data_IF_986801170911
#
_entry.id   IF_986801170911
#
_cell.length_a   1.000
_cell.length_b   1.000
_cell.length_c   1.000
_cell.angle_alpha   90.00
_cell.angle_beta   90.00
_cell.angle_gamma   90.00
#
_symmetry.space_group_name_H-M   'P 1'
#
loop_
_entity.id
_entity.type
_entity.pdbx_description
1 polymer ?
#
# COMPACT_ATOMS: atom_id res chain seq x y z
N UNK A 1 12.24 -24.89 0.12
CA UNK A 1 11.72 -23.92 -0.02
C UNK A 1 12.13 -22.92 0.80
N UNK A 2 12.19 -21.37 0.00
CA UNK A 2 12.68 -20.57 0.48
C UNK A 2 11.41 -19.77 0.98
N UNK A 3 11.05 -19.07 2.30
CA UNK A 3 9.74 -18.46 2.49
C UNK A 3 10.24 -17.30 3.20
N UNK A 4 9.02 -15.74 2.66
CA UNK A 4 9.52 -14.84 3.31
C UNK A 4 8.68 -14.44 4.03
N UNK A 5 8.47 -14.12 5.08
CA UNK A 5 7.82 -13.58 5.74
C UNK A 5 7.07 -11.97 5.64
N UNK A 6 6.03 -11.46 5.91
CA UNK A 6 5.31 -10.39 5.77
C UNK A 6 4.59 -9.61 7.30
N UNK A 7 4.89 -9.57 7.90
CA UNK A 7 4.23 -8.86 9.26
C UNK A 7 2.81 -7.67 9.01
N UNK A 8 1.47 -7.46 8.55
CA UNK A 8 0.82 -6.65 8.61
C UNK A 8 0.44 -5.95 9.94
N UNK A 9 0.70 -4.66 10.69
CA UNK A 9 0.18 -4.65 12.07
C UNK A 9 -1.12 -3.23 11.57
N UNK A 10 -2.10 -3.44 11.37
CA UNK A 10 -3.27 -2.25 10.87
C UNK A 10 -3.95 -2.17 12.23
N UNK A 11 -3.17 -0.77 12.77
CA UNK A 11 -4.39 -0.66 13.84
C UNK A 11 -5.43 0.06 13.63
N UNK A 12 -5.13 0.70 12.10
CA UNK A 12 -6.63 1.68 11.72
C UNK A 12 -8.21 0.48 11.72
N UNK A 13 -8.07 -0.42 11.22
CA UNK A 13 -9.00 -1.53 11.38
C UNK A 13 -8.77 -2.56 12.68
N UNK A 14 -7.77 -2.39 13.27
CA UNK A 14 -7.62 -3.32 14.41
C UNK A 14 -7.32 -4.38 14.33
N UNK A 15 -6.87 -5.06 13.12
CA UNK A 15 -6.07 -6.37 12.27
C UNK A 15 -4.91 -6.34 12.20
N UNK A 16 -4.08 -7.87 12.24
CA UNK A 16 -3.48 -8.18 12.27
C UNK A 16 -3.24 -9.50 10.71
N UNK A 17 -2.33 -9.10 9.92
CA UNK A 17 -2.05 -10.65 8.98
C UNK A 17 -0.72 -11.15 8.78
N UNK A 18 -0.16 -11.81 8.97
CA UNK A 18 0.58 -12.79 8.44
C UNK A 18 0.79 -13.43 7.07
N UNK A 19 1.63 -12.73 6.21
CA UNK A 19 1.93 -13.14 4.90
C UNK A 19 3.24 -14.12 4.89
N UNK A 20 3.19 -15.31 4.18
CA UNK A 20 4.02 -16.30 3.64
C UNK A 20 3.86 -15.91 2.43
N UNK A 21 5.34 -15.84 1.64
CA UNK A 21 5.22 -15.83 0.52
C UNK A 21 6.79 -16.57 -0.03
N UNK A 22 6.39 -18.01 -1.13
CA UNK A 22 7.22 -18.62 -1.54
C UNK A 22 7.60 -18.57 -3.29
N UNK A 23 8.64 -18.94 -3.64
CA UNK A 23 8.62 -19.56 -4.92
C UNK A 23 8.41 -21.04 -4.75
N UNK A 24 7.72 -21.54 -6.10
CA UNK A 24 7.63 -23.05 -6.31
C UNK A 24 9.17 -23.78 -7.13
N UNK A 25 9.17 -25.04 -7.00
CA UNK A 25 10.31 -25.38 -8.04
C UNK A 25 9.65 -25.28 -9.75
N UNK A 26 8.33 -25.00 -9.81
CA UNK A 26 7.90 -24.36 -11.38
C UNK A 26 8.44 -22.96 -11.42
N UNK A 27 8.67 -22.38 -10.08
CA UNK A 27 9.45 -21.08 -10.55
C UNK A 27 7.79 -19.93 -10.35
N UNK A 28 6.57 -20.54 -9.96
CA UNK A 28 5.42 -19.35 -9.55
C UNK A 28 5.65 -19.49 -8.13
N UNK A 29 5.20 -17.79 -7.87
CA UNK A 29 5.60 -16.72 -6.95
C UNK A 29 3.45 -17.34 -6.09
N UNK A 30 3.35 -18.27 -5.17
CA UNK A 30 2.74 -18.45 -3.94
C UNK A 30 2.25 -17.66 -3.07
N UNK A 31 1.30 -17.13 -2.52
CA UNK A 31 1.63 -16.84 -0.68
C UNK A 31 0.11 -17.63 -0.22
N UNK A 32 0.45 -17.25 1.31
CA UNK A 32 -0.32 -17.93 2.12
C UNK A 32 -0.62 -16.61 3.34
N UNK A 33 -1.58 -16.27 3.39
CA UNK A 33 -2.40 -15.11 4.33
C UNK A 33 -2.91 -15.49 5.23
N UNK A 34 -2.38 -15.48 6.68
CA UNK A 34 -3.32 -15.73 7.67
C UNK A 34 -3.56 -14.53 8.91
N UNK A 35 -4.67 -14.31 8.89
CA UNK A 35 -5.72 -13.44 9.50
C UNK A 35 -7.17 -13.62 9.85
N UNK A 36 -7.65 -12.93 10.94
CA UNK A 36 -8.84 -12.58 11.41
C UNK A 36 -9.71 -11.54 10.92
N UNK A 37 -8.92 -10.88 9.95
CA UNK A 37 -9.80 -9.45 9.58
C UNK A 37 -10.93 -10.53 8.80
N UNK A 38 -12.68 -9.94 8.68
CA UNK A 38 -13.43 -10.86 8.00
C UNK A 38 -13.12 -9.99 6.48
N UNK A 39 -13.06 -9.11 6.35
CA UNK A 39 -12.65 -8.66 5.03
C UNK A 39 -11.42 -9.15 4.37
N UNK A 40 -10.88 -9.84 4.66
CA UNK A 40 -9.48 -10.54 4.10
C UNK A 40 -10.06 -11.69 4.15
N UNK A 41 -10.92 -12.49 4.44
CA UNK A 41 -11.22 -14.11 4.49
C UNK A 41 -11.32 -14.90 3.24
N UNK A 42 -12.28 -14.08 1.90
CA UNK A 42 -12.32 -15.14 0.80
C UNK A 42 -11.15 -14.40 -0.03
N UNK A 43 -10.35 -13.32 0.22
CA UNK A 43 -9.23 -12.78 -0.51
C UNK A 43 -7.97 -14.07 0.00
N UNK A 44 -8.28 -14.49 1.30
CA UNK A 44 -6.97 -15.58 1.16
C UNK A 44 -7.66 -16.64 1.31
N UNK A 45 -8.81 -16.81 1.31
CA UNK A 45 -8.76 -18.20 0.52
C UNK A 45 -8.40 -18.09 -1.34
N UNK A 46 -8.99 -17.34 -2.43
CA UNK A 46 -8.67 -17.08 -3.42
C UNK A 46 -7.16 -17.09 -4.01
N UNK A 47 -6.41 -16.07 -2.93
CA UNK A 47 -4.97 -16.01 -3.17
C UNK A 47 -4.46 -17.52 -2.78
N UNK A 48 -4.81 -18.69 -2.56
CA UNK A 48 -4.43 -19.86 -2.47
C UNK A 48 -4.50 -20.78 -3.96
N UNK A 49 -5.23 -20.11 -4.44
CA UNK A 49 -5.05 -20.44 -6.25
C UNK A 49 -4.40 -19.33 -7.39
N UNK A 50 -3.89 -18.52 -7.03
CA UNK A 50 -3.72 -17.85 -7.28
C UNK A 50 -2.29 -18.67 -7.70
N UNK A 51 -1.57 -18.22 -8.99
CA UNK A 51 -0.31 -18.72 -9.55
C UNK A 51 0.03 -17.01 -10.56
N UNK A 52 1.12 -16.39 -9.77
CA UNK A 52 1.54 -14.83 -10.39
C UNK A 52 2.94 -15.63 -10.73
N UNK A 53 3.85 -14.81 -11.66
CA UNK A 53 4.73 -15.19 -12.73
C UNK A 53 6.14 -14.11 -12.75
N UNK A 54 7.41 -14.11 -12.84
CA UNK A 54 8.16 -13.04 -12.56
C UNK A 54 7.80 -11.84 -12.98
N UNK A 55 6.67 -11.82 -14.35
CA UNK A 55 6.58 -10.73 -15.30
C UNK A 55 5.42 -9.48 -14.35
N UNK A 56 4.56 -10.69 -13.45
CA UNK A 56 3.48 -9.80 -13.26
C UNK A 56 4.03 -8.75 -11.87
N UNK A 57 5.20 -8.89 -11.26
CA UNK A 57 5.85 -8.96 -10.25
C UNK A 57 6.02 -7.55 -10.39
N UNK A 58 6.43 -7.04 -11.80
CA UNK A 58 6.82 -5.58 -11.95
C UNK A 58 5.86 -4.45 -12.27
N UNK A 59 4.30 -4.97 -12.42
CA UNK A 59 3.25 -4.22 -12.03
C UNK A 59 2.92 -3.16 -10.93
N UNK A 60 2.16 -2.25 -10.82
CA UNK A 60 1.01 -2.11 -9.51
C UNK A 60 -0.29 -2.62 -9.29
N UNK A 61 -0.90 -2.39 -10.60
CA UNK A 61 -2.03 -3.05 -10.98
C UNK A 61 -1.75 -4.85 -11.50
N UNK A 62 -1.31 -5.88 -10.23
CA UNK A 62 -0.78 -7.05 -10.16
C UNK A 62 -2.16 -7.79 -10.50
N UNK A 63 -2.10 -9.30 -10.57
CA UNK A 63 -2.96 -10.19 -10.29
C UNK A 63 -3.56 -10.00 -8.46
N UNK A 64 -2.90 -9.87 -7.59
CA UNK A 64 -3.01 -9.66 -6.62
C UNK A 64 -3.58 -8.62 -5.82
N UNK A 65 -4.08 -7.18 -6.97
CA UNK A 65 -4.92 -6.17 -7.03
C UNK A 65 -6.14 -6.90 -7.28
N UNK A 66 -5.84 -7.53 -8.40
CA UNK A 66 -7.15 -7.70 -9.21
C UNK A 66 -7.88 -8.95 -8.42
N UNK A 67 -7.16 -9.73 -8.05
CA UNK A 67 -7.67 -10.53 -6.77
C UNK A 67 -8.76 -9.66 -5.55
N UNK A 68 -7.72 -8.69 -5.17
CA UNK A 68 -8.33 -8.12 -4.00
C UNK A 68 -9.19 -7.21 -4.23
N UNK A 69 -9.57 -6.75 -5.27
CA UNK A 69 -11.26 -6.30 -5.65
C UNK A 69 -11.75 -6.95 -6.19
N UNK A 70 -11.72 -8.23 -6.93
CA UNK A 70 -12.72 -9.22 -7.12
C UNK A 70 -13.92 -9.54 -5.42
N UNK A 71 -12.59 -9.55 -4.23
CA UNK A 71 -13.09 -9.91 -3.06
C UNK A 71 -13.51 -8.88 -2.05
N UNK A 72 -13.59 -7.90 -2.78
CA UNK A 72 -13.78 -6.59 -1.80
C UNK A 72 -13.37 -6.09 -0.85
N UNK A 73 -11.80 -6.38 -0.66
CA UNK A 73 -10.74 -5.78 -0.33
C UNK A 73 -10.74 -4.14 -0.08
N UNK A 74 -10.58 -3.53 1.09
CA UNK A 74 -10.82 -2.55 1.55
C UNK A 74 -9.40 -1.81 0.40
N UNK A 75 -9.55 -0.67 0.33
CA UNK A 75 -8.67 -0.12 -0.71
C UNK A 75 -7.51 0.68 -0.12
N UNK A 76 -7.59 0.97 1.09
CA UNK A 76 -6.82 1.30 2.08
C UNK A 76 -5.93 0.37 2.98
N UNK A 77 -6.33 -1.15 2.81
CA UNK A 77 -5.75 -2.49 3.21
C UNK A 77 -4.13 -2.28 2.58
N UNK A 78 -3.39 -2.60 3.23
CA UNK A 78 -1.54 -2.64 2.71
C UNK A 78 -1.63 -3.98 2.53
N UNK A 79 -2.73 -4.82 3.13
CA UNK A 79 -1.71 -6.69 2.64
C UNK A 79 -1.55 -6.72 0.94
N UNK A 80 -2.03 -6.13 -0.03
CA UNK A 80 -1.79 -6.72 -1.44
C UNK A 80 -0.42 -6.22 -1.36
N UNK A 81 0.07 -5.04 -1.33
CA UNK A 81 1.23 -4.85 -1.54
C UNK A 81 2.05 -5.58 -0.55
N UNK A 82 1.87 -5.58 0.56
CA UNK A 82 2.70 -6.63 1.45
C UNK A 82 3.07 -8.15 1.01
N UNK A 83 2.70 -8.58 0.21
CA UNK A 83 2.20 -10.13 -0.55
C UNK A 83 3.04 -9.65 -1.89
N UNK A 84 3.03 -8.80 -2.68
CA UNK A 84 4.15 -8.44 -3.77
C UNK A 84 5.60 -8.29 -2.93
N UNK A 85 5.80 -7.84 -1.57
CA UNK A 85 7.17 -7.46 -0.91
C UNK A 85 7.53 -8.90 -0.83
N UNK A 86 6.46 -9.08 -0.40
CA UNK A 86 7.04 -11.28 0.18
C UNK A 86 7.49 -11.47 -0.97
N UNK A 87 7.10 -11.49 -2.06
CA UNK A 87 7.24 -12.22 -3.68
C UNK A 87 9.05 -11.77 -4.00
N UNK A 88 8.98 -10.29 -3.81
CA UNK A 88 10.08 -9.53 -4.27
C UNK A 88 11.22 -9.81 -3.65
N UNK A 89 10.97 -10.38 -2.20
CA UNK A 89 12.06 -11.17 -1.39
C UNK A 89 12.59 -12.33 -1.72
N UNK A 90 11.66 -13.16 -2.58
CA UNK A 90 11.97 -14.73 -3.05
C UNK A 90 11.99 -14.47 -4.16
N UNK A 91 12.40 -13.44 -4.91
CA UNK A 91 12.60 -12.88 -6.22
C UNK A 91 14.59 -12.23 -6.07
N UNK A 92 14.68 -12.10 -5.18
CA UNK A 92 15.79 -11.68 -4.58
C UNK A 92 16.21 -9.97 -5.46
N UNK A 93 14.67 -9.25 -5.42
CA UNK A 93 14.59 -7.75 -5.66
C UNK A 93 14.90 -7.13 -4.71
N UNK A 94 14.77 -8.20 -3.07
CA UNK A 94 14.84 -6.90 -2.31
C UNK A 94 15.78 -8.16 -1.14
N UNK A 95 17.00 -7.24 -0.73
CA UNK A 95 17.55 -7.99 0.11
C UNK A 95 16.93 -8.49 1.49
N UNK A 96 17.03 -9.79 1.65
CA UNK A 96 16.14 -10.25 3.02
C UNK A 96 17.18 -9.87 4.31
N UNK A 97 18.16 -9.89 4.13
CA UNK A 97 19.53 -9.29 5.75
C UNK A 97 18.97 -7.85 5.77
N UNK A 98 18.46 -7.05 4.84
CA UNK A 98 18.16 -5.56 4.81
C UNK A 98 16.89 -5.58 5.45
N UNK A 99 15.80 -6.71 4.91
CA UNK A 99 14.40 -5.94 5.06
C UNK A 99 13.91 -6.60 6.90
N UNK A 100 14.72 -7.91 6.93
CA UNK A 100 14.57 -8.24 8.64
C UNK A 100 15.31 -7.31 9.52
N UNK A 101 15.83 -6.16 9.17
CA UNK A 101 15.74 -4.83 10.17
C UNK A 101 14.89 -3.46 10.24
N UNK A 102 14.51 -4.02 8.84
CA UNK A 102 13.64 -2.83 8.24
C UNK A 102 12.09 -3.08 9.26
N UNK A 103 11.54 -1.83 9.07
CA UNK A 103 10.18 -1.76 9.21
C UNK A 103 9.15 -0.23 8.79
N UNK A 104 8.93 -0.69 7.41
CA UNK A 104 7.60 0.09 6.95
C UNK A 104 6.71 0.71 7.68
N UNK A 105 6.54 2.07 8.04
CA UNK A 105 5.65 3.01 8.74
C UNK A 105 4.72 3.90 8.00
N UNK A 106 3.28 3.68 8.31
CA UNK A 106 2.29 4.50 7.36
C UNK A 106 1.99 4.72 8.27
N UNK A 107 1.95 6.87 8.51
CA UNK A 107 1.36 7.54 9.86
C UNK A 107 0.38 8.26 8.78
N UNK A 108 -0.61 8.40 9.83
CA UNK A 108 -1.19 9.60 9.18
C UNK A 108 -1.12 10.18 10.19
N UNK A 109 -1.00 12.15 9.74
CA UNK A 109 -0.45 12.99 10.66
C UNK A 109 -1.88 13.73 11.30
N UNK A 110 -2.13 13.89 12.49
CA UNK A 110 -3.31 14.27 12.80
C UNK A 110 -2.65 16.30 13.31
N UNK A 111 -1.35 16.39 13.09
CA UNK A 111 -0.98 18.29 13.38
C UNK A 111 -0.78 18.63 12.36
N UNK A 112 -0.93 19.39 11.86
CA UNK A 112 -0.09 20.53 11.05
C UNK A 112 1.02 21.05 12.33
N UNK A 113 2.21 21.06 11.61
CA UNK A 113 3.29 21.86 12.25
C UNK A 113 3.07 23.59 11.73
N UNK A 114 2.47 23.82 11.36
CA UNK A 114 2.12 25.16 10.64
C UNK A 114 0.35 25.77 10.62
N UNK A 115 -0.64 24.77 11.61
CA UNK A 115 -1.81 25.49 12.08
C UNK A 115 -2.69 25.63 10.81
N UNK A 116 -2.41 24.91 9.81
CA UNK A 116 -3.55 24.74 8.67
C UNK A 116 -4.47 23.19 8.16
N UNK A 117 -5.31 23.32 9.37
CA UNK A 117 -6.32 22.01 9.20
C UNK A 117 -7.29 21.51 8.38
N UNK A 118 -7.06 22.22 6.54
CA UNK A 118 -7.09 21.87 5.72
C UNK A 118 -6.83 20.80 5.00
N UNK A 119 -5.64 20.25 5.69
CA UNK A 119 -5.12 19.38 4.37
C UNK A 119 -4.75 17.95 5.05
N UNK A 120 -5.03 16.81 4.34
CA UNK A 120 -5.45 15.49 4.82
C UNK A 120 -3.72 15.24 4.82
N UNK A 121 -2.74 14.47 5.45
CA UNK A 121 -1.59 14.15 5.44
C UNK A 121 -1.38 12.25 5.81
N UNK A 122 -0.75 12.07 4.84
CA UNK A 122 0.17 10.27 5.47
C UNK A 122 1.49 10.52 4.86
N UNK A 123 2.48 9.98 5.95
CA UNK A 123 4.03 9.32 5.60
C UNK A 123 4.13 7.99 5.25
N UNK A 124 4.75 8.27 4.70
CA UNK A 124 5.34 6.94 4.08
C UNK A 124 6.98 6.79 4.78
N UNK A 125 7.69 5.86 5.74
CA UNK A 125 8.76 5.77 5.49
C UNK A 125 9.24 4.32 5.29
N UNK A 126 9.96 4.35 4.16
CA UNK A 126 10.44 2.60 3.34
C UNK A 126 11.49 2.32 3.70
N UNK A 127 12.56 1.83 4.75
CA UNK A 127 13.38 1.63 4.82
C UNK A 127 14.39 0.82 4.13
N UNK A 128 13.16 -0.01 3.30
CA UNK A 128 13.93 -0.92 2.06
C UNK A 128 14.40 -0.47 0.62
N UNK A 129 14.11 0.99 0.70
CA UNK A 129 14.40 1.54 -0.81
C UNK A 129 15.45 3.22 0.12
N UNK A 130 15.06 3.28 1.17
CA UNK A 130 15.73 4.68 2.47
C UNK A 130 14.91 5.89 1.16
N UNK A 131 13.74 5.51 1.29
CA UNK A 131 12.39 6.68 0.97
C UNK A 131 11.73 7.25 1.76
N UNK A 132 11.75 8.44 2.12
CA UNK A 132 10.50 8.80 3.01
C UNK A 132 9.45 10.15 2.09
N UNK A 133 8.29 9.47 1.94
CA UNK A 133 7.29 10.48 1.45
C UNK A 133 6.20 11.09 2.22
N UNK A 134 5.73 12.35 2.15
CA UNK A 134 4.81 12.79 2.70
C UNK A 134 3.93 13.04 1.57
N UNK A 135 2.54 12.48 1.89
CA UNK A 135 1.65 12.40 0.83
C UNK A 135 0.65 13.52 1.34
N UNK A 136 0.53 14.53 0.70
CA UNK A 136 -1.15 15.66 0.87
C UNK A 136 -2.10 15.46 0.61
N UNK A 137 -3.43 15.53 0.42
CA UNK A 137 -4.28 15.77 -0.07
C UNK A 137 -5.20 16.93 0.45
N UNK A 138 -5.67 17.05 -0.88
CA UNK A 138 -6.54 19.04 -0.28
C UNK A 138 -7.78 18.66 -1.23
N UNK A 139 -9.24 18.89 -1.07
CA UNK A 139 -10.03 20.05 -1.45
C UNK A 139 -9.54 21.33 -2.58
N UNK A 140 -10.11 20.84 -3.84
CA UNK A 140 -9.95 22.06 -4.46
C UNK A 140 -11.04 22.39 -4.60
N UNK A 141 -11.76 23.94 -4.78
CA UNK A 141 -12.70 25.19 -4.78
C UNK A 141 -13.51 24.39 -5.78
N UNK A 142 -13.28 23.57 -6.98
CA UNK A 142 -14.01 22.84 -7.53
C UNK A 142 -15.05 21.71 -7.46
N UNK A 143 -14.19 21.39 -5.90
CA UNK A 143 -15.17 20.01 -5.25
C UNK A 143 -14.13 18.64 -5.56
N UNK A 144 -12.79 18.74 -6.53
CA UNK A 144 -11.91 17.38 -6.68
C UNK A 144 -10.92 17.33 -5.49
N UNK A 145 -10.15 16.34 -5.31
CA UNK A 145 -9.38 16.07 -4.61
C UNK A 145 -7.39 16.19 -5.27
N UNK A 146 -6.91 17.05 -4.64
CA UNK A 146 -5.44 17.01 -5.15
C UNK A 146 -4.80 16.81 -4.35
N UNK A 147 -3.35 15.99 -5.08
CA UNK A 147 -2.79 15.25 -4.28
C UNK A 147 -1.24 16.03 -4.66
N UNK A 148 -0.19 15.75 -3.66
CA UNK A 148 1.15 16.26 -3.88
C UNK A 148 1.92 15.72 -2.91
N UNK A 149 2.86 15.89 -3.30
CA UNK A 149 4.33 15.03 -2.31
C UNK A 149 4.86 16.03 -2.01
N UNK A 150 5.93 15.29 -0.89
CA UNK A 150 7.14 16.05 -0.45
C UNK A 150 8.01 14.83 0.05
N UNK A 151 9.05 14.17 -0.69
CA UNK A 151 9.85 13.21 -0.67
C UNK A 151 11.04 13.61 -1.00
N UNK A 152 12.45 12.18 -0.85
CA UNK A 152 13.75 12.25 -0.75
C UNK A 152 13.40 11.20 -2.52
N UNK A 153 12.89 10.11 -2.55
CA UNK A 153 12.58 9.14 -3.89
C UNK A 153 13.14 9.93 -4.99
N UNK A 154 13.80 10.05 -6.00
CA UNK A 154 13.71 10.44 -7.54
C UNK A 154 12.69 10.04 -8.42
N UNK A 155 12.29 9.17 -8.21
CA UNK A 155 11.32 8.51 -9.38
C UNK A 155 10.64 9.43 -8.98
N UNK A 156 9.64 9.25 -7.32
CA UNK A 156 8.05 10.26 -7.21
C UNK A 156 8.32 11.89 -7.36
N UNK A 157 9.88 12.31 -7.47
CA UNK A 157 10.29 13.53 -7.52
C UNK A 157 9.60 13.96 -9.36
N UNK A 158 10.00 13.04 -10.08
CA UNK A 158 10.08 13.19 -11.28
C UNK A 158 8.38 12.96 -12.26
N UNK A 159 7.86 12.52 -10.90
CA UNK A 159 6.34 12.23 -11.82
C UNK A 159 5.51 12.83 -11.12
N UNK A 160 5.53 14.08 -9.50
CA UNK A 160 4.50 14.93 -9.00
C UNK A 160 3.73 16.02 -9.66
N UNK A 161 4.38 16.13 -10.83
CA UNK A 161 3.67 17.30 -11.75
C UNK A 161 2.64 16.76 -12.37
N UNK A 162 2.51 15.30 -13.10
CA UNK A 162 1.71 14.91 -13.60
C UNK A 162 0.43 14.12 -12.94
N UNK A 163 0.59 14.14 -11.32
CA UNK A 163 -0.79 13.64 -11.28
C UNK A 163 -1.87 14.21 -11.00
N UNK A 164 -3.09 13.96 -11.46
CA UNK A 164 -4.08 14.41 -11.61
C UNK A 164 -5.05 14.74 -10.67
N UNK A 165 -6.28 15.48 -10.57
CA UNK A 165 -7.07 15.88 -9.60
C UNK A 165 -8.29 14.73 -9.73
N UNK A 166 -8.08 14.09 -8.61
CA UNK A 166 -9.56 13.11 -8.72
C UNK A 166 -10.58 13.47 -7.73
N UNK A 167 -11.75 13.29 -8.39
CA UNK A 167 -12.82 12.89 -7.78
C UNK A 167 -13.24 12.05 -6.68
N UNK A 168 -13.97 13.17 -6.04
CA UNK A 168 -14.50 12.26 -4.59
C UNK A 168 -15.57 10.82 -4.90
N UNK A 169 -16.19 10.94 -5.83
CA UNK A 169 -16.48 9.73 -6.22
C UNK A 169 -16.28 8.85 -6.75
N UNK A 170 -14.56 8.90 -7.83
CA UNK A 170 -13.40 8.36 -8.08
C UNK A 170 -12.90 7.24 -6.82
N UNK A 171 -12.97 7.84 -5.39
CA UNK A 171 -12.47 6.92 -4.65
C UNK A 171 -13.82 6.20 -4.09
N UNK A 172 -14.09 4.42 -3.85
CA UNK A 172 -14.84 4.42 -2.89
C UNK A 172 -14.14 2.98 -1.81
N UNK A 173 -14.66 2.55 -0.95
CA UNK A 173 -13.99 2.40 0.27
C UNK A 173 -13.23 0.77 -0.17
N UNK A 174 -14.09 0.31 -1.29
CA UNK A 174 -13.41 -1.54 -1.64
C UNK A 174 -12.85 -0.90 -3.52
N UNK A 175 -12.90 0.33 -3.80
CA UNK A 175 -12.79 0.34 -5.44
C UNK A 175 -12.09 1.78 -5.21
N UNK A 176 -11.14 2.15 -4.91
CA UNK A 176 -9.75 2.93 -5.09
C UNK A 176 -8.96 2.46 -6.19
N UNK A 177 -9.52 1.64 -7.04
CA UNK A 177 -8.31 1.42 -8.46
C UNK A 177 -7.68 2.84 -9.10
N UNK A 178 -8.58 3.73 -8.95
CA UNK A 178 -8.03 4.92 -9.79
C UNK A 178 -6.59 4.98 -9.13
N UNK A 179 -6.17 5.64 -7.88
CA UNK A 179 -4.97 5.43 -7.37
C UNK A 179 -4.06 4.53 -7.63
N UNK A 180 -4.43 3.37 -8.15
CA UNK A 180 -3.39 2.51 -8.25
C UNK A 180 -3.27 2.19 -9.62
N UNK A 181 -4.32 2.65 -10.88
CA UNK A 181 -4.13 3.02 -12.34
C UNK A 181 -3.02 4.21 -12.29
N UNK A 182 -3.89 5.34 -11.72
CA UNK A 182 -2.46 6.36 -11.65
C UNK A 182 -0.92 6.02 -11.24
N UNK A 183 -0.50 4.79 -9.96
CA UNK A 183 0.36 4.64 -9.68
C UNK A 183 1.52 4.09 -10.92
N UNK A 184 0.26 2.76 -11.54
CA UNK A 184 0.94 2.04 -12.60
C UNK A 184 0.82 3.18 -13.84
N UNK A 185 0.23 4.00 -14.50
CA UNK A 185 0.58 4.78 -15.32
C UNK A 185 1.55 5.16 -15.40
N UNK A 186 2.23 6.38 -13.79
CA UNK A 186 3.08 6.68 -13.67
C UNK A 186 4.26 6.11 -13.40
N UNK A 187 4.07 4.52 -13.72
CA UNK A 187 5.56 3.56 -13.29
C UNK A 187 6.03 3.28 -11.63
N UNK A 188 5.30 4.02 -10.74
CA UNK A 188 5.46 3.61 -9.58
C UNK A 188 5.73 2.31 -8.96
N UNK A 189 7.02 1.77 -8.26
CA UNK A 189 7.20 0.70 -8.11
C UNK A 189 6.27 -0.22 -7.20
N UNK A 190 5.84 -1.26 -7.75
CA UNK A 190 4.82 -2.25 -6.64
C UNK A 190 4.97 -2.55 -5.80
N UNK A 191 6.32 -2.26 -5.00
CA UNK A 191 6.00 -2.63 -3.35
C UNK A 191 6.16 -1.66 -2.97
N UNK A 192 5.68 -0.07 -3.57
CA UNK A 192 5.96 0.91 -2.52
C UNK A 192 4.37 1.57 -2.10
N UNK A 193 4.51 1.44 -1.24
CA UNK A 193 2.99 2.03 -0.36
C UNK A 193 2.85 3.49 -0.28
N UNK A 194 3.23 4.63 -1.22
CA UNK A 194 2.89 5.71 -1.88
C UNK A 194 1.31 5.84 -2.13
N UNK A 195 0.89 4.70 -3.08
CA UNK A 195 -0.90 4.65 -3.59
C UNK A 195 -1.52 4.21 -2.25
N UNK A 196 -1.28 3.47 -1.90
CA UNK A 196 -2.08 3.22 -0.48
C UNK A 196 -1.93 4.70 0.80
N UNK A 197 -0.94 5.76 0.74
CA UNK A 197 -0.74 6.87 1.51
C UNK A 197 -1.66 7.55 0.78
N UNK A 198 -1.68 7.83 -0.52
CA UNK A 198 -2.64 8.67 -1.41
C UNK A 198 -4.25 8.36 -1.56
N UNK A 199 -4.52 6.96 -1.23
CA UNK A 199 -6.05 6.08 -0.38
C UNK A 199 -5.94 6.94 0.54
N UNK A 200 -5.62 6.59 1.58
CA UNK A 200 -5.82 7.12 2.79
C UNK A 200 -6.04 8.96 2.47
N UNK A 201 -5.14 9.25 2.23
CA UNK A 201 -5.03 10.74 1.90
C UNK A 201 -6.46 11.27 1.65
N UNK A 202 -6.64 10.61 0.36
CA UNK A 202 -7.92 10.90 -0.54
C UNK A 202 -9.21 10.87 0.18
N UNK A 203 -9.16 9.49 1.02
CA UNK A 203 -10.59 9.08 1.77
C UNK A 203 -10.71 10.08 2.73
N UNK A 204 -9.46 10.22 3.55
CA UNK A 204 -9.77 11.35 4.84
C UNK A 204 -10.56 12.84 4.11
N UNK A 205 -9.78 13.26 2.73
CA UNK A 205 -10.08 14.71 2.39
C UNK A 205 -11.38 14.38 1.57
N UNK A 206 -12.15 13.24 1.56
CA UNK A 206 -14.06 12.98 1.09
C UNK A 206 -14.37 13.04 2.49
N UNK A 207 -13.73 13.13 3.13
CA UNK A 207 -14.98 12.63 4.41
C UNK A 207 -15.11 11.38 4.53
N UNK A 208 -14.48 10.59 3.97
CA UNK A 208 -14.89 8.85 4.02
C UNK A 208 -14.11 7.93 5.23
N UNK A 209 -13.22 8.78 5.65
CA UNK A 209 -12.61 8.57 6.97
C UNK A 209 -12.15 9.68 7.94
N UNK A 210 -12.51 9.40 9.02
CA UNK A 210 -12.15 9.92 10.15
C UNK A 210 -10.78 10.39 10.74
N UNK A 211 -10.01 11.82 10.25
CA UNK A 211 -8.77 12.06 10.50
C UNK A 211 -8.47 12.27 12.10
N UNK A 212 -9.19 12.53 12.44
CA UNK A 212 -9.27 12.44 14.23
C UNK A 212 -9.11 10.93 14.77
N UNK A 213 -9.78 9.95 14.48
CA UNK A 213 -9.75 8.35 14.51
C UNK A 213 -8.00 8.03 14.40
N UNK A 214 -7.32 8.33 13.30
CA UNK A 214 -6.63 7.39 13.26
C UNK A 214 -5.60 8.20 13.89
N UNK A 215 -5.23 7.54 15.36
CA UNK A 215 -3.67 8.31 15.76
C UNK A 215 -2.48 7.16 15.63
N UNK A 216 -2.69 6.08 15.31
CA UNK A 216 -1.73 5.60 14.65
C UNK A 216 -1.21 4.51 14.07
N UNK A 217 -0.18 4.02 13.76
CA UNK A 217 0.58 4.00 12.00
C UNK A 217 0.60 2.61 11.74
N UNK A 218 0.52 2.28 10.58
CA UNK A 218 0.50 0.78 9.92
C UNK A 218 1.85 0.45 10.18
N UNK A 219 1.97 -0.91 10.53
CA UNK A 219 3.58 -1.20 10.66
C UNK A 219 3.68 -2.26 9.39
N UNK A 220 4.56 -2.76 9.07
CA UNK A 220 4.52 -3.46 7.76
C UNK A 220 6.18 -3.71 8.49
N UNK A 221 6.78 -5.18 8.38
CA UNK A 221 7.82 -5.97 9.10
C UNK A 221 8.02 -7.42 8.28
N UNK A 222 9.40 -7.51 8.62
CA UNK A 222 9.92 -8.78 8.01
C UNK A 222 10.44 -9.65 8.63
N UNK A 223 9.72 -10.68 9.30
CA UNK A 223 10.25 -11.59 10.57
C UNK A 223 11.02 -12.57 9.98
N UNK A 224 11.99 -13.48 10.87
CA UNK A 224 12.80 -14.59 10.04
C UNK A 224 12.29 -15.65 9.81
N UNK A 225 11.10 -15.96 11.26
CA UNK A 225 10.82 -17.23 11.54
C UNK A 225 8.74 -16.83 11.77
#
# INVERSE_FOLDING_TARGET
MMVSRVKVEDPICGHTALIKGWRDDEGIFRAELKTECPHLQSFAEDLNYMETEMEDLYHVMSDVYECAVDNNVPATCPVPTAIINAWWLEADMIAKSLAHKSTITIEVSQKDGDGKKDVSKVRVNTPLCDYVILVRAKKTPEGKIKISFATNCPHLRGVREKLPEIGPEEIAEHDATRVYEIADELKFTPICFAPLAMTLACMMEAGKLDKEALADSIRISYPKE
#
